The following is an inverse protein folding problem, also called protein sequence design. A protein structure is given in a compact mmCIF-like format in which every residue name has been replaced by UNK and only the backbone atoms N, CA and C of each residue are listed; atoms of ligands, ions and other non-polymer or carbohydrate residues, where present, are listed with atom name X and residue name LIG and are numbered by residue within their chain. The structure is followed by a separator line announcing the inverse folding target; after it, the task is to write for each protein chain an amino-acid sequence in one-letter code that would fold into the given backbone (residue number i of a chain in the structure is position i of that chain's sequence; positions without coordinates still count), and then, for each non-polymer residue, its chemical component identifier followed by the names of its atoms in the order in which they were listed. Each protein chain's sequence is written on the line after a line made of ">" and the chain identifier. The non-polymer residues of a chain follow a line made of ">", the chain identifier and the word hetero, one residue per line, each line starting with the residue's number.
data_IF_030340515015
#
_entry.id   IF_030340515015
#
_cell.length_a   1.000
_cell.length_b   1.000
_cell.length_c   1.000
_cell.angle_alpha   90.00
_cell.angle_beta   90.00
_cell.angle_gamma   90.00
#
_symmetry.space_group_name_H-M   'P 1'
#
loop_
_entity.id
_entity.type
_entity.pdbx_description
1 polymer ?
#
# COMPACT_ATOMS: atom_id res chain seq x y z
N UNK A 1 -18.61 -17.25 -10.55
CA UNK A 1 -19.21 -15.78 -11.16
C UNK A 1 -17.90 -14.93 -10.88
N UNK A 2 -17.36 -14.36 -12.60
CA UNK A 2 -16.28 -13.46 -12.50
C UNK A 2 -16.74 -11.88 -12.03
N UNK A 3 -16.24 -11.42 -10.77
CA UNK A 3 -16.73 -10.41 -10.82
C UNK A 3 -15.88 -9.79 -11.38
N UNK A 4 -16.33 -8.92 -12.26
CA UNK A 4 -15.70 -7.83 -12.91
C UNK A 4 -14.95 -6.78 -12.10
N UNK A 5 -13.62 -7.10 -11.92
CA UNK A 5 -12.63 -6.30 -10.99
C UNK A 5 -12.30 -4.54 -12.21
N UNK A 6 -12.79 -4.00 -11.70
CA UNK A 6 -12.85 -2.44 -12.59
C UNK A 6 -11.19 -2.05 -12.45
N UNK A 7 -10.28 -3.17 -11.36
CA UNK A 7 -8.70 -2.65 -11.75
C UNK A 7 -8.34 -3.86 -12.36
N UNK A 8 -8.60 -4.80 -12.88
CA UNK A 8 -8.66 -6.16 -13.99
C UNK A 8 -7.86 -5.84 -15.19
N UNK A 9 -6.94 -4.76 -15.28
CA UNK A 9 -6.28 -4.56 -16.25
C UNK A 9 -4.96 -4.54 -16.07
N UNK A 10 -3.64 -5.37 -16.39
CA UNK A 10 -2.44 -5.74 -15.85
C UNK A 10 -2.08 -4.54 -15.38
N UNK A 11 -1.58 -4.68 -14.37
CA UNK A 11 -0.68 -3.45 -13.63
C UNK A 11 0.96 -3.28 -14.53
N UNK A 12 1.05 -2.79 -16.03
CA UNK A 12 2.23 -2.11 -16.46
C UNK A 12 3.16 -2.75 -15.40
N UNK A 13 3.93 -4.33 -15.88
CA UNK A 13 4.97 -4.04 -15.59
C UNK A 13 6.02 -3.35 -15.55
N UNK A 14 5.88 -2.06 -15.13
CA UNK A 14 7.53 -1.34 -15.01
C UNK A 14 8.11 -1.78 -14.66
N UNK A 15 9.50 -1.90 -15.63
CA UNK A 15 10.76 -2.53 -14.93
C UNK A 15 11.18 -1.83 -14.15
N UNK A 16 11.65 -1.91 -13.10
CA UNK A 16 11.73 -1.13 -11.79
C UNK A 16 13.38 -0.88 -11.73
N UNK A 17 13.71 0.56 -11.68
CA UNK A 17 14.87 0.81 -11.89
C UNK A 17 16.04 0.86 -10.58
N UNK A 18 14.93 0.45 -9.28
CA UNK A 18 15.60 0.64 -8.60
C UNK A 18 15.28 -0.78 -7.83
N UNK A 19 16.72 -1.10 -6.93
CA UNK A 19 16.89 -2.33 -6.14
C UNK A 19 16.26 -2.21 -4.92
N UNK A 20 15.80 -3.75 -4.37
CA UNK A 20 14.89 -4.09 -3.53
C UNK A 20 15.37 -3.17 -2.55
N UNK A 21 16.58 -2.94 -1.85
CA UNK A 21 17.00 -2.07 -0.88
C UNK A 21 16.79 -0.46 -0.94
N UNK A 22 17.19 -0.23 -2.20
CA UNK A 22 16.70 1.70 -2.70
C UNK A 22 15.31 1.72 -2.28
N UNK A 23 14.55 0.87 -2.99
CA UNK A 23 12.79 0.51 -2.72
C UNK A 23 12.63 1.24 -1.04
N UNK A 24 12.98 0.16 -0.82
CA UNK A 24 12.91 0.00 0.95
C UNK A 24 13.65 1.10 1.64
N UNK A 25 14.68 1.90 1.12
CA UNK A 25 14.95 3.25 1.92
C UNK A 25 14.64 4.11 1.33
N UNK A 26 13.89 4.51 -0.17
CA UNK A 26 12.84 5.28 -0.48
C UNK A 26 11.87 5.54 0.13
N UNK A 27 10.81 4.38 0.63
CA UNK A 27 10.05 3.90 1.54
C UNK A 27 10.14 4.66 2.95
N UNK A 28 11.22 4.24 3.62
CA UNK A 28 11.83 4.79 4.96
C UNK A 28 11.77 6.29 5.33
N UNK A 29 12.44 6.76 3.88
CA UNK A 29 12.43 8.68 3.78
C UNK A 29 11.42 9.37 4.06
N UNK A 30 10.03 8.94 3.10
CA UNK A 30 8.71 9.08 2.87
C UNK A 30 8.21 8.67 4.43
N UNK A 31 8.17 7.60 4.91
CA UNK A 31 7.87 7.64 6.05
C UNK A 31 8.06 8.53 7.35
N UNK A 32 9.56 8.43 7.41
CA UNK A 32 10.02 9.32 8.23
C UNK A 32 9.02 11.03 8.15
N UNK A 33 8.90 11.36 6.79
CA UNK A 33 8.24 12.72 6.92
C UNK A 33 6.66 12.62 7.50
N UNK A 34 5.81 11.61 8.40
CA UNK A 34 5.02 11.42 8.27
C UNK A 34 4.98 11.31 9.66
N UNK A 35 4.07 12.48 10.49
CA UNK A 35 4.27 12.27 12.04
C UNK A 35 3.83 10.53 12.52
N UNK A 36 4.61 10.14 13.05
CA UNK A 36 4.06 8.68 14.12
C UNK A 36 4.30 7.88 12.84
N UNK A 37 5.52 8.01 11.47
CA UNK A 37 5.46 6.90 10.59
C UNK A 37 6.55 5.63 11.11
N UNK A 38 7.45 6.32 12.35
CA UNK A 38 8.21 5.17 13.09
C UNK A 38 7.86 4.35 13.79
N UNK A 39 6.46 4.25 13.74
CA UNK A 39 5.77 3.72 14.63
C UNK A 39 5.77 2.22 13.51
N UNK A 40 5.87 1.88 12.81
CA UNK A 40 5.51 0.73 12.21
C UNK A 40 5.98 -0.79 12.45
N UNK A 41 7.24 -0.35 12.90
CA UNK A 41 7.89 -1.36 13.86
C UNK A 41 7.09 -1.49 14.84
N UNK A 42 6.37 -1.10 15.60
CA UNK A 42 5.74 -1.74 16.77
C UNK A 42 4.39 -2.18 16.55
N UNK A 43 3.92 -2.51 14.81
CA UNK A 43 3.15 -3.73 14.90
C UNK A 43 3.41 -5.02 15.66
N UNK A 44 1.94 -5.21 16.00
CA UNK A 44 1.62 -6.46 16.59
C UNK A 44 1.29 -7.79 16.26
N UNK A 45 0.42 -7.35 15.01
CA UNK A 45 -0.07 -8.06 14.01
C UNK A 45 -1.39 -8.89 14.45
N UNK A 46 -2.08 -7.67 15.59
CA UNK A 46 -3.54 -7.60 15.87
C UNK A 46 -4.76 -8.10 14.82
N UNK A 47 -4.16 -7.61 13.59
CA UNK A 47 -5.21 -7.88 12.53
C UNK A 47 -6.46 -7.23 12.40
N UNK A 48 -6.74 -6.04 13.42
CA UNK A 48 -7.82 -5.23 13.75
C UNK A 48 -7.75 -3.74 12.38
N UNK A 49 -6.83 -3.58 11.93
CA UNK A 49 -6.52 -2.94 10.69
C UNK A 49 -7.20 -3.65 9.26
N UNK A 50 -7.21 -5.14 9.04
CA UNK A 50 -7.96 -5.72 8.02
C UNK A 50 -9.47 -6.09 8.41
N UNK A 51 -9.73 -6.45 9.66
CA UNK A 51 -10.69 -6.49 9.95
C UNK A 51 -11.47 -4.99 10.11
N UNK A 52 -11.03 -3.68 10.21
CA UNK A 52 -11.90 -2.54 10.03
C UNK A 52 -11.58 -1.95 8.61
N UNK A 53 -11.25 -2.62 7.43
CA UNK A 53 -11.07 -1.93 6.33
C UNK A 53 -12.18 -2.41 5.45
N UNK A 54 -13.24 -1.49 4.60
CA UNK A 54 -14.17 -2.04 4.19
C UNK A 54 -14.35 -2.49 3.01
N UNK A 55 -12.60 -2.39 2.50
CA UNK A 55 -12.57 -3.25 1.18
C UNK A 55 -11.42 -4.17 0.92
N UNK A 56 -11.28 -4.89 2.17
CA UNK A 56 -10.37 -5.76 2.71
C UNK A 56 -10.29 -6.82 1.46
N UNK A 57 -11.88 -7.34 1.48
CA UNK A 57 -12.38 -8.88 0.45
C UNK A 57 -11.69 -8.78 -0.67
N UNK A 58 -11.56 -7.62 -1.73
CA UNK A 58 -11.35 -7.17 -2.61
C UNK A 58 -9.62 -7.27 -2.67
N UNK A 59 -9.35 -6.81 -1.76
CA UNK A 59 -7.51 -6.14 -1.85
C UNK A 59 -6.73 -7.76 -1.50
N UNK A 60 -5.68 -8.47 -2.34
CA UNK A 60 -4.38 -8.65 -2.81
C UNK A 60 -3.74 -9.35 -1.77
N UNK A 61 -3.89 -8.62 -1.16
CA UNK A 61 -2.92 -8.08 0.43
C UNK A 61 -3.53 -7.45 1.25
N UNK A 62 -4.27 -7.80 2.43
CA UNK A 62 -4.67 -7.04 3.40
C UNK A 62 -4.29 -6.02 4.19
N UNK A 63 -4.43 -5.30 4.71
CA UNK A 63 -3.63 -4.30 5.42
C UNK A 63 -2.74 -4.77 6.76
N UNK A 64 -2.93 -5.62 7.08
CA UNK A 64 -2.29 -6.53 8.33
C UNK A 64 -1.14 -6.88 7.29
N UNK A 65 -1.24 -7.61 6.12
CA UNK A 65 -0.01 -7.97 5.48
C UNK A 65 1.00 -7.24 4.65
N UNK A 66 0.66 -5.97 3.97
CA UNK A 66 1.23 -5.05 3.58
C UNK A 66 2.14 -4.77 4.72
N UNK A 67 2.06 -4.51 6.15
CA UNK A 67 2.92 -4.09 7.77
C UNK A 67 3.81 -5.06 7.74
N UNK A 68 3.16 -6.66 7.55
CA UNK A 68 4.08 -7.96 7.59
C UNK A 68 5.29 -7.93 6.63
N UNK A 69 4.82 -7.63 5.17
CA UNK A 69 5.69 -7.78 4.02
C UNK A 69 7.09 -6.69 4.06
N UNK A 70 6.13 -5.41 4.54
CA UNK A 70 7.05 -4.08 4.65
C UNK A 70 8.46 -4.83 5.63
N UNK A 71 8.11 -5.52 6.39
CA UNK A 71 8.89 -6.03 7.51
C UNK A 71 9.82 -6.87 7.14
N UNK A 72 9.49 -7.78 6.26
CA UNK A 72 10.20 -9.40 5.80
C UNK A 72 10.62 -8.60 4.42
N UNK A 73 10.87 -7.07 3.99
CA UNK A 73 11.48 -6.32 3.23
C UNK A 73 11.21 -6.54 1.39
N UNK A 74 10.06 -7.47 1.51
CA UNK A 74 9.17 -7.65 0.31
C UNK A 74 8.37 -6.18 -0.08
N UNK A 75 9.28 -4.86 -0.45
CA UNK A 75 8.47 -3.53 -1.13
C UNK A 75 8.01 -3.94 -2.52
N UNK A 76 8.72 -4.40 -3.66
CA UNK A 76 8.96 -4.73 -4.63
C UNK A 76 7.46 -5.04 -5.03
N UNK A 77 6.85 -6.48 -4.58
CA UNK A 77 5.79 -7.16 -4.64
C UNK A 77 4.45 -6.64 -3.57
N UNK A 78 4.89 -5.29 -3.17
CA UNK A 78 3.78 -4.47 -2.68
C UNK A 78 3.39 -3.31 -3.46
N UNK A 79 4.35 -2.92 -3.70
CA UNK A 79 4.37 -1.77 -4.84
C UNK A 79 3.40 -2.59 -6.57
N UNK A 80 3.61 -3.43 -6.69
CA UNK A 80 2.90 -4.23 -7.62
C UNK A 80 1.80 -4.62 -7.67
N UNK A 81 0.94 -4.27 -6.11
CA UNK A 81 -0.32 -5.16 -5.78
C UNK A 81 -1.35 -4.21 -5.97
N UNK A 82 -2.37 -4.60 -6.03
CA UNK A 82 -3.68 -4.13 -6.19
C UNK A 82 -3.91 -3.63 -4.83
N UNK A 83 -3.69 -3.35 -4.10
CA UNK A 83 -3.87 -3.10 -2.28
C UNK A 83 -4.03 -1.80 -2.55
N UNK A 84 -3.00 -1.23 -2.43
CA UNK A 84 -2.42 0.24 -2.62
C UNK A 84 -3.56 1.21 -3.37
N UNK A 85 -3.92 0.85 -4.63
CA UNK A 85 -4.77 1.45 -5.55
C UNK A 85 -6.00 1.07 -5.24
N UNK A 86 -6.77 0.15 -3.79
CA UNK A 86 -8.07 0.28 -3.72
C UNK A 86 -8.19 0.81 -2.47
N UNK A 87 -7.25 0.86 -2.15
CA UNK A 87 -7.83 1.55 -0.51
C UNK A 87 -8.52 3.11 -0.77
N UNK A 88 -9.39 3.07 0.36
CA UNK A 88 -10.39 4.20 0.12
C UNK A 88 -9.93 5.67 0.85
N UNK A 89 -9.16 5.23 2.02
CA UNK A 89 -8.56 6.34 1.93
C UNK A 89 -9.80 6.78 3.38
N UNK A 90 -10.45 5.68 4.04
CA UNK A 90 -11.26 6.02 5.06
C UNK A 90 -10.81 5.77 5.94
N UNK A 91 -9.66 6.12 6.76
CA UNK A 91 -8.92 6.14 8.16
C UNK A 91 -9.38 4.84 9.02
N UNK A 92 -10.29 4.24 8.63
CA UNK A 92 -10.61 3.23 9.85
C UNK A 92 -8.79 2.51 10.49
N UNK A 93 -8.57 1.94 9.69
CA UNK A 93 -7.20 1.07 9.90
C UNK A 93 -6.21 1.85 11.18
N UNK A 94 -6.41 3.26 10.60
CA UNK A 94 -5.56 3.76 10.88
C UNK A 94 -5.98 4.55 12.80
N UNK A 95 -7.44 4.69 12.53
CA UNK A 95 -7.84 4.95 13.65
C UNK A 95 -8.08 4.13 14.80
N UNK A 96 -8.32 2.85 14.47
CA UNK A 96 -8.52 1.40 15.12
C UNK A 96 -7.09 0.94 15.48
N UNK A 97 -5.80 1.08 14.84
CA UNK A 97 -4.65 0.63 15.40
C UNK A 97 -4.47 0.78 16.78
N UNK A 98 -4.07 -0.24 17.70
CA UNK A 98 -3.64 0.03 19.10
C UNK A 98 -2.22 0.65 19.24
N UNK A 99 -1.63 0.39 18.13
CA UNK A 99 0.43 0.44 18.39
C UNK A 99 -0.12 1.96 17.45
N UNK A 100 -1.43 2.84 17.64
CA UNK A 100 -1.16 4.31 16.48
C UNK A 100 -0.80 4.40 14.92
N UNK A 101 -0.46 3.18 14.10
CA UNK A 101 0.11 3.26 13.26
C UNK A 101 -0.37 3.91 12.03
N UNK A 102 0.11 4.71 11.28
CA UNK A 102 -0.70 5.84 10.47
C UNK A 102 -0.65 4.78 8.93
N UNK A 103 -1.84 3.94 8.75
CA UNK A 103 -1.20 2.67 7.92
C UNK A 103 -1.94 3.48 6.58
N UNK A 104 -2.93 4.12 6.57
CA UNK A 104 -3.65 4.90 5.39
C UNK A 104 -2.23 5.77 4.95
N UNK A 105 -1.74 6.51 5.72
CA UNK A 105 -0.22 7.59 5.30
C UNK A 105 0.42 6.43 4.68
N UNK A 106 1.14 5.61 5.18
CA UNK A 106 2.17 4.64 4.19
C UNK A 106 1.44 3.93 3.40
N UNK A 107 0.34 3.58 3.22
CA UNK A 107 -0.54 3.00 1.60
C UNK A 107 -0.13 4.25 0.46
N UNK A 108 -0.35 5.68 0.72
CA UNK A 108 0.08 6.71 0.33
C UNK A 108 1.42 6.90 0.22
N UNK A 109 2.10 6.72 1.11
CA UNK A 109 3.69 6.67 0.72
C UNK A 109 4.13 5.21 -0.55
N UNK A 110 3.39 4.27 -0.19
CA UNK A 110 3.82 3.29 -1.36
C UNK A 110 3.59 4.05 -2.70
N UNK A 111 1.96 4.34 -2.90
CA UNK A 111 1.43 4.81 -4.32
C UNK A 111 2.24 5.57 -4.79
N UNK A 112 2.84 7.02 -3.81
CA UNK A 112 3.95 7.56 -4.62
C UNK A 112 5.17 6.96 -5.14
N UNK A 113 5.70 5.94 -4.39
CA UNK A 113 6.84 5.02 -4.90
C UNK A 113 6.57 4.63 -5.93
N UNK A 114 5.23 4.01 -6.28
CA UNK A 114 4.34 3.35 -7.11
C UNK A 114 5.07 4.05 -8.75
N UNK A 115 4.21 5.00 -8.42
CA UNK A 115 4.00 6.58 -9.35
C UNK A 115 5.55 7.17 -10.17
N UNK A 116 6.48 6.82 -9.41
CA UNK A 116 7.84 7.45 -9.39
C UNK A 116 8.19 5.71 -10.08
N UNK A 117 7.97 4.82 -9.78
CA UNK A 117 8.82 3.82 -10.84
C UNK A 117 7.88 3.62 -11.93
N UNK A 118 6.85 3.91 -11.67
CA UNK A 118 5.73 3.53 -13.55
C UNK A 118 4.92 2.70 -12.90
N UNK A 119 4.74 2.09 -12.03
CA UNK A 119 3.74 1.02 -11.66
C UNK A 119 2.58 1.21 -11.24
N UNK A 120 1.53 1.29 -12.03
CA UNK A 120 0.29 2.31 -11.96
C UNK A 120 -0.71 1.50 -12.97
N UNK A 121 -2.21 1.15 -12.66
CA UNK A 121 -2.50 1.02 -13.04
C UNK A 121 -3.26 1.97 -14.47
N UNK A 122 -3.18 1.39 -16.27
CA UNK A 122 -3.95 2.23 -17.38
C UNK A 122 -4.74 2.64 -17.16
N UNK A 123 -6.01 2.24 -16.31
CA UNK A 123 -7.27 2.86 -15.93
C UNK A 123 -6.76 4.20 -15.05
N UNK A 124 -6.01 4.13 -13.93
CA UNK A 124 -6.02 5.04 -12.94
C UNK A 124 -5.62 6.49 -13.78
N UNK A 125 -4.71 6.74 -14.31
CA UNK A 125 -4.16 7.81 -16.02
C UNK A 125 -5.61 8.10 -16.36
N UNK A 126 -6.75 7.50 -16.48
CA UNK A 126 -8.06 7.91 -17.44
C UNK A 126 -9.19 8.89 -16.51
N UNK A 127 -8.89 8.22 -15.04
CA UNK A 127 -9.57 9.04 -13.81
C UNK A 127 -9.08 10.31 -13.70
N UNK A 128 -7.69 10.69 -13.89
CA UNK A 128 -7.30 11.69 -13.82
C UNK A 128 -7.54 12.73 -14.85
N UNK A 129 -7.85 12.80 -15.93
CA UNK A 129 -8.07 13.19 -17.10
C UNK A 129 -9.47 13.72 -17.52
N UNK A 130 -10.50 13.44 -16.20
CA UNK A 130 -11.82 13.56 -16.42
C UNK A 130 -12.10 15.04 -15.16
#
# INVERSE_FOLDING_TARGET
>A
MKTLDPLAGPIAPGVLSKTEHELRAAFLEEIERIPGGGRLNQCIQCGTCTASCPVSHAMDITPRQVIAMFRAGAIEELLQSRTIWLCASCYHCTLRCPSQIQITDLIYALKRIAIEEGIFPKRFLSLIHI
#
